data_IF_858604200082
#
_entry.id   IF_858604200082
#
_cell.length_a   1.000
_cell.length_b   1.000
_cell.length_c   1.000
_cell.angle_alpha   90.00
_cell.angle_beta   90.00
_cell.angle_gamma   90.00
#
_symmetry.space_group_name_H-M   'P 1'
#
loop_
_entity.id
_entity.type
_entity.pdbx_description
1 polymer ?
#
# COMPACT_ATOMS: atom_id res chain seq x y z
N UNK A 1 -7.29 30.29 7.22
CA UNK A 1 -7.88 29.13 7.97
C UNK A 1 -7.82 30.05 9.39
N UNK A 2 -8.90 30.19 9.84
CA UNK A 2 -8.70 30.92 11.37
C UNK A 2 -9.18 29.80 12.30
N UNK A 3 -7.82 29.88 13.30
CA UNK A 3 -7.47 28.35 14.38
C UNK A 3 -8.51 29.16 15.42
N UNK A 4 -9.82 28.50 15.26
CA UNK A 4 -10.83 28.58 16.69
C UNK A 4 -10.81 28.14 18.13
N UNK A 5 -9.99 27.06 17.83
CA UNK A 5 -9.42 25.62 19.08
C UNK A 5 -8.19 25.17 18.77
N UNK A 6 -7.25 25.42 19.20
CA UNK A 6 -6.02 24.04 19.86
C UNK A 6 -6.13 23.49 21.21
N UNK A 7 -6.66 22.02 20.90
CA UNK A 7 -6.91 21.10 22.39
C UNK A 7 -5.66 20.46 22.58
N UNK A 8 -4.61 20.91 23.40
CA UNK A 8 -3.11 19.57 23.47
C UNK A 8 -3.83 18.21 23.56
N UNK A 9 -3.54 17.48 23.02
CA UNK A 9 -3.26 15.79 22.61
C UNK A 9 -2.44 15.27 22.23
N UNK A 10 -1.92 14.39 23.56
CA UNK A 10 -0.95 13.67 23.75
C UNK A 10 -1.43 12.13 23.66
N UNK A 11 -0.43 11.56 22.12
CA UNK A 11 -0.68 10.21 22.67
C UNK A 11 -0.48 9.48 23.62
N UNK A 12 -0.75 8.74 24.37
CA UNK A 12 -0.45 7.78 25.21
C UNK A 12 0.03 6.11 25.11
N UNK A 13 1.15 5.81 25.35
CA UNK A 13 1.70 4.13 25.02
C UNK A 13 1.45 4.48 23.44
N UNK A 14 2.17 5.31 22.67
CA UNK A 14 2.64 5.47 21.55
C UNK A 14 2.95 3.79 20.41
N UNK A 15 4.08 2.91 20.95
CA UNK A 15 4.06 2.08 20.82
C UNK A 15 3.26 0.65 20.58
N UNK A 16 2.15 0.50 21.52
CA UNK A 16 1.57 -0.36 20.98
C UNK A 16 0.59 -0.14 19.59
N UNK A 17 -0.26 0.53 19.06
CA UNK A 17 -0.99 1.26 18.29
C UNK A 17 0.35 0.85 16.98
N UNK A 18 1.36 1.36 17.30
CA UNK A 18 1.93 1.47 15.95
C UNK A 18 3.00 0.07 15.55
N UNK A 19 2.83 -0.87 16.63
CA UNK A 19 3.97 -1.99 16.39
C UNK A 19 2.28 -2.82 15.33
N UNK A 20 0.97 -2.90 15.86
CA UNK A 20 0.03 -3.75 15.02
C UNK A 20 0.32 -2.82 13.42
N UNK A 21 0.21 -1.52 13.36
CA UNK A 21 -0.27 -1.21 11.88
C UNK A 21 1.52 -1.68 11.23
N UNK A 22 2.76 -1.90 11.79
CA UNK A 22 4.06 -2.08 10.90
C UNK A 22 3.92 -3.34 10.87
N UNK A 23 3.28 -4.69 11.76
CA UNK A 23 3.25 -5.66 11.73
C UNK A 23 2.16 -5.65 10.45
N UNK A 24 1.31 -4.98 10.10
CA UNK A 24 0.26 -5.27 8.58
C UNK A 24 1.21 -4.91 7.74
N UNK A 25 1.64 -3.79 7.66
CA UNK A 25 2.67 -3.72 6.60
C UNK A 25 3.79 -4.34 5.80
N UNK A 26 4.70 -5.06 6.83
CA UNK A 26 5.72 -5.67 6.93
C UNK A 26 4.46 -6.59 5.99
N UNK A 27 4.19 -7.55 6.53
CA UNK A 27 2.86 -8.90 5.64
C UNK A 27 2.51 -8.34 4.34
N UNK A 28 2.03 -6.92 4.14
CA UNK A 28 1.67 -6.80 2.69
C UNK A 28 2.96 -6.68 2.10
N UNK A 29 4.15 -6.00 2.20
CA UNK A 29 5.59 -6.04 1.63
C UNK A 29 5.81 -7.02 1.49
N UNK A 30 5.87 -8.04 2.47
CA UNK A 30 6.26 -9.44 1.89
C UNK A 30 5.62 -10.28 1.49
N UNK A 31 4.11 -10.07 1.03
CA UNK A 31 2.91 -10.40 -0.06
C UNK A 31 3.14 -9.85 -1.77
N UNK A 32 3.67 -8.77 -1.31
CA UNK A 32 4.00 -8.27 -2.37
C UNK A 32 5.56 -8.35 -3.16
N UNK A 33 6.66 -8.75 -2.27
CA UNK A 33 8.34 -9.28 -2.91
C UNK A 33 7.81 -10.77 -3.56
N UNK A 34 7.37 -11.60 -3.67
CA UNK A 34 7.26 -12.63 -4.58
C UNK A 34 6.18 -12.36 -6.00
N UNK A 35 4.99 -11.73 -5.76
CA UNK A 35 4.50 -11.39 -6.42
C UNK A 35 5.06 -10.27 -7.81
N UNK A 36 5.85 -9.57 -7.05
CA UNK A 36 6.40 -8.64 -8.49
C UNK A 36 7.99 -9.19 -9.09
N UNK A 37 8.40 -10.39 -7.88
CA UNK A 37 9.16 -11.28 -8.34
C UNK A 37 8.91 -11.99 -9.74
N UNK A 38 7.60 -12.53 -9.60
CA UNK A 38 7.03 -13.11 -11.39
C UNK A 38 6.57 -12.57 -12.36
N UNK A 39 6.16 -11.26 -11.92
CA UNK A 39 6.01 -10.11 -13.01
C UNK A 39 7.24 -8.95 -13.11
N UNK A 40 8.57 -9.29 -12.62
CA UNK A 40 9.13 -8.24 -12.83
C UNK A 40 9.89 -7.96 -14.49
N UNK A 41 10.06 -9.22 -15.01
CA UNK A 41 9.91 -8.98 -16.65
C UNK A 41 9.08 -8.25 -17.09
N UNK A 42 8.22 -8.01 -17.06
CA UNK A 42 6.70 -7.68 -17.51
C UNK A 42 7.11 -5.95 -17.25
N UNK A 43 7.60 -5.95 -16.04
CA UNK A 43 7.40 -4.37 -15.57
C UNK A 43 8.60 -4.13 -15.91
N UNK A 44 9.96 -4.52 -15.85
CA UNK A 44 10.62 -4.29 -16.50
C UNK A 44 11.25 -3.51 -17.88
N UNK A 45 10.06 -3.59 -18.83
CA UNK A 45 9.90 -3.50 -20.42
C UNK A 45 10.03 -1.76 -20.28
N UNK A 46 8.59 -1.81 -19.38
CA UNK A 46 8.03 -0.19 -19.34
C UNK A 46 9.32 0.64 -19.23
N UNK A 47 9.82 1.67 -19.78
CA UNK A 47 10.75 2.45 -19.84
C UNK A 47 10.85 3.47 -18.75
N UNK A 48 9.45 3.50 -18.74
CA UNK A 48 8.76 5.17 -18.18
C UNK A 48 7.88 4.89 -16.23
N UNK A 49 8.83 4.85 -15.22
CA UNK A 49 8.70 4.98 -13.92
C UNK A 49 7.45 4.78 -13.44
N UNK A 50 6.83 6.19 -13.70
CA UNK A 50 5.86 6.32 -12.98
C UNK A 50 4.76 5.12 -14.19
N UNK A 51 4.58 5.32 -15.42
CA UNK A 51 3.88 3.86 -16.01
C UNK A 51 4.01 2.79 -14.96
N UNK A 52 5.69 2.55 -14.98
CA UNK A 52 5.51 1.00 -14.44
C UNK A 52 4.77 0.50 -12.89
N UNK A 53 5.30 1.58 -12.32
CA UNK A 53 4.35 1.78 -10.80
C UNK A 53 2.75 1.87 -10.86
N UNK A 54 2.15 2.27 -11.95
CA UNK A 54 0.81 2.70 -11.98
C UNK A 54 0.55 1.18 -12.20
N UNK A 55 1.00 0.42 -13.22
CA UNK A 55 0.85 -1.08 -13.86
C UNK A 55 1.05 -1.79 -13.02
N UNK A 56 2.09 -1.96 -11.92
CA UNK A 56 2.17 -2.54 -10.64
C UNK A 56 1.29 -2.52 -9.64
N UNK A 57 0.84 -1.11 -9.32
CA UNK A 57 -1.09 -0.83 -8.65
C UNK A 57 -2.13 -1.43 -9.38
N UNK A 58 -2.03 -1.41 -10.84
CA UNK A 58 -3.04 -1.99 -11.41
C UNK A 58 -2.96 -3.73 -10.69
N UNK A 59 -1.83 -4.65 -11.11
CA UNK A 59 -1.89 -5.86 -11.27
C UNK A 59 -2.12 -6.33 -9.80
N UNK A 60 -2.38 -5.33 -8.61
CA UNK A 60 -2.13 -6.06 -6.62
C UNK A 60 -3.89 -5.59 -6.82
N UNK A 61 -4.13 -4.09 -7.20
CA UNK A 61 -5.52 -3.37 -6.54
C UNK A 61 -7.14 -3.48 -7.58
N UNK A 62 -7.98 -4.34 -6.64
CA UNK A 62 -9.02 -3.89 -7.70
C UNK A 62 -9.68 -2.73 -7.79
N UNK A 63 -10.58 -2.35 -8.55
CA UNK A 63 -11.11 -1.13 -8.53
C UNK A 63 -12.44 -1.35 -9.41
N UNK A 64 -13.63 -0.56 -9.78
CA UNK A 64 -14.51 -0.80 -10.44
C UNK A 64 -14.23 -1.15 -11.29
N UNK A 65 -12.89 -0.37 -12.09
CA UNK A 65 -12.66 -0.92 -13.70
C UNK A 65 -11.20 -1.32 -14.13
N UNK A 66 -10.56 -1.81 -13.02
CA UNK A 66 -9.48 -2.85 -12.83
C UNK A 66 -9.43 -4.17 -11.71
N UNK A 67 -9.52 -5.41 -13.11
CA UNK A 67 -9.61 -6.39 -12.04
C UNK A 67 -7.97 -6.75 -11.94
N UNK A 68 -7.93 -6.78 -10.59
CA UNK A 68 -6.48 -7.39 -10.07
C UNK A 68 -6.22 -8.61 -10.40
N UNK A 69 -4.91 -8.81 -10.74
CA UNK A 69 -4.59 -10.77 -10.89
C UNK A 69 -4.23 -11.34 -9.66
N UNK A 70 -3.87 -10.04 -9.01
CA UNK A 70 -3.36 -10.82 -7.54
C UNK A 70 -4.24 -10.20 -6.27
N UNK A 71 -4.63 -11.30 -5.75
CA UNK A 71 -6.01 -11.18 -4.73
C UNK A 71 -5.56 -10.69 -3.15
N UNK A 72 -4.83 -8.92 -3.16
CA UNK A 72 -4.27 -8.17 -2.63
C UNK A 72 -5.17 -7.55 -1.50
N UNK A 73 -6.10 -7.47 -2.11
CA UNK A 73 -7.08 -6.51 -1.65
C UNK A 73 -8.35 -7.64 -0.47
N UNK A 74 -7.80 -8.70 -0.81
CA UNK A 74 -8.57 -9.91 -0.50
C UNK A 74 -8.12 -9.84 1.16
N UNK A 75 -6.75 -10.21 1.14
CA UNK A 75 -5.36 -10.52 2.53
C UNK A 75 -5.26 -8.94 3.20
N UNK A 76 -5.62 -7.92 2.30
CA UNK A 76 -5.39 -6.52 3.22
C UNK A 76 -6.38 -5.54 2.85
N UNK A 77 -7.61 -6.04 3.32
CA UNK A 77 -8.75 -5.17 3.12
C UNK A 77 -9.04 -3.48 4.23
N UNK A 78 -9.19 -3.17 3.22
CA UNK A 78 -9.14 -1.45 3.58
C UNK A 78 -8.10 -0.95 3.71
N UNK A 79 -6.40 -1.44 3.20
CA UNK A 79 -5.69 -0.72 3.03
C UNK A 79 -5.51 0.16 2.67
N UNK A 80 -5.16 1.46 3.60
CA UNK A 80 -5.23 3.02 3.04
C UNK A 80 -4.20 3.19 1.84
N UNK A 81 -4.36 3.88 0.81
CA UNK A 81 -4.26 4.20 -0.63
C UNK A 81 -2.40 4.52 -0.09
N UNK A 82 -2.10 5.66 0.10
CA UNK A 82 -1.01 6.24 0.77
C UNK A 82 0.06 4.86 1.30
N UNK A 83 -0.46 4.01 2.16
CA UNK A 83 0.20 2.82 2.75
C UNK A 83 0.82 1.40 1.74
N UNK A 84 -0.32 1.34 1.27
CA UNK A 84 -0.22 0.52 -0.19
C UNK A 84 0.34 0.85 -0.97
N UNK A 85 0.67 2.07 -1.64
CA UNK A 85 1.36 2.77 -2.64
C UNK A 85 2.53 2.90 -2.39
N UNK A 86 3.11 3.09 -0.67
CA UNK A 86 4.50 3.11 0.20
C UNK A 86 4.93 1.52 0.11
N UNK A 87 4.30 0.38 -0.17
CA UNK A 87 4.68 -0.74 -0.11
C UNK A 87 5.15 -1.24 -1.73
N UNK A 88 4.61 -0.79 -2.79
CA UNK A 88 4.57 -1.15 -3.93
C UNK A 88 6.49 -0.60 -4.48
#
# INVERSE_FOLDING_TARGET
>A
MQIVSSYGVEIKKKNIPLRATLDIFRKAVSYLIPVYAETWEELSEIRNAQKRFNEAEHLVHETKKNHARFLFDRHFPKMPSYLRRAAI
#
